data_IF_056212696034
#
_entry.id   IF_056212696034
#
_cell.length_a   1.000
_cell.length_b   1.000
_cell.length_c   1.000
_cell.angle_alpha   90.00
_cell.angle_beta   90.00
_cell.angle_gamma   90.00
#
_symmetry.space_group_name_H-M   'P 1'
#
loop_
_entity.id
_entity.type
_entity.pdbx_description
1 polymer ?
#
# COMPACT_ATOMS: atom_id res chain seq x y z
N UNK A 1 -23.73 34.18 -6.24
CA UNK A 1 -23.53 33.00 -5.91
C UNK A 1 -22.45 32.47 -5.46
N UNK A 2 -22.08 31.66 -4.48
CA UNK A 2 -20.60 31.09 -4.25
C UNK A 2 -21.06 30.66 -3.29
N UNK A 3 -20.82 29.08 -2.50
CA UNK A 3 -19.56 28.36 -2.96
C UNK A 3 -19.99 26.79 -2.64
N UNK A 4 -20.02 26.45 -3.18
CA UNK A 4 -20.19 24.62 -2.78
C UNK A 4 -18.59 24.40 -2.03
N UNK A 5 -18.68 25.03 -0.97
CA UNK A 5 -17.16 24.07 -0.17
C UNK A 5 -17.19 22.85 0.07
N UNK A 6 -16.84 21.72 -0.97
CA UNK A 6 -16.44 20.18 -0.82
C UNK A 6 -15.52 20.21 0.06
N UNK A 7 -16.08 19.68 1.28
CA UNK A 7 -15.34 19.39 2.41
C UNK A 7 -14.62 18.02 1.70
N UNK A 8 -13.75 18.39 0.64
CA UNK A 8 -12.07 17.25 0.98
C UNK A 8 -11.42 16.95 1.86
N UNK A 9 -12.15 16.18 2.39
CA UNK A 9 -11.46 15.32 3.72
C UNK A 9 -10.38 14.60 3.17
N UNK A 10 -8.94 15.52 3.70
CA UNK A 10 -8.23 15.03 3.32
C UNK A 10 -7.63 13.29 3.42
N UNK A 11 -7.33 13.23 2.18
CA UNK A 11 -6.52 11.31 2.50
C UNK A 11 -5.63 11.33 3.17
N UNK A 12 -6.12 10.22 4.54
CA UNK A 12 -5.19 10.00 5.71
C UNK A 12 -4.61 8.93 5.70
N UNK A 13 -3.79 7.90 6.11
CA UNK A 13 -3.25 6.76 5.86
C UNK A 13 -3.61 5.72 7.42
N UNK A 14 -5.25 6.24 7.63
CA UNK A 14 -6.27 5.36 8.18
C UNK A 14 -6.43 3.86 8.32
N UNK A 15 -6.00 3.41 6.79
CA UNK A 15 -6.44 1.99 6.41
C UNK A 15 -5.31 1.72 5.54
N UNK A 16 -5.01 0.54 5.75
CA UNK A 16 -3.55 0.15 4.41
C UNK A 16 -4.05 0.00 3.05
N UNK A 17 -5.36 0.61 2.77
CA UNK A 17 -5.19 1.03 0.82
C UNK A 17 -5.08 2.19 0.58
N UNK A 18 -5.80 3.54 1.85
CA UNK A 18 -5.30 4.67 1.89
C UNK A 18 -3.70 5.01 2.25
N UNK A 19 -3.29 4.20 2.80
CA UNK A 19 -1.83 4.37 3.68
C UNK A 19 -0.90 4.70 1.79
N UNK A 20 -1.63 2.88 1.26
CA UNK A 20 -0.61 2.47 0.00
C UNK A 20 -1.18 3.70 -1.29
N UNK A 21 -2.13 4.48 -1.36
CA UNK A 21 -2.77 5.47 -2.04
C UNK A 21 -1.85 6.98 -2.25
N UNK A 22 -1.74 7.22 -0.67
CA UNK A 22 -0.69 7.96 -0.56
C UNK A 22 0.93 7.90 -1.01
N UNK A 23 1.17 7.14 -0.52
CA UNK A 23 2.49 6.23 -0.96
C UNK A 23 2.50 6.77 -2.68
N UNK A 24 1.73 6.19 -3.75
CA UNK A 24 1.92 5.65 -5.22
C UNK A 24 1.39 7.30 -5.25
N UNK A 25 0.62 7.93 -4.69
CA UNK A 25 0.43 9.84 -4.73
C UNK A 25 1.94 10.54 -4.68
N UNK A 26 2.75 10.13 -3.83
CA UNK A 26 4.27 10.62 -3.26
C UNK A 26 4.89 10.20 -4.55
N UNK A 27 4.74 9.16 -5.33
CA UNK A 27 5.60 8.84 -5.87
C UNK A 27 5.34 9.71 -7.59
N UNK A 28 3.80 9.83 -7.73
CA UNK A 28 3.59 10.28 -9.04
C UNK A 28 3.90 12.12 -8.88
N UNK A 29 3.78 12.14 -7.75
CA UNK A 29 3.64 13.63 -8.11
C UNK A 29 5.47 13.90 -7.71
N UNK A 30 6.07 12.84 -7.83
CA UNK A 30 7.51 13.19 -7.18
C UNK A 30 8.05 14.30 -6.31
N UNK A 31 7.59 13.58 -4.98
CA UNK A 31 7.60 13.98 -4.02
C UNK A 31 8.53 12.91 -3.30
N UNK A 32 9.38 12.69 -3.08
CA UNK A 32 10.70 11.54 -2.08
C UNK A 32 10.30 12.05 -0.71
N UNK A 33 10.34 12.93 -0.42
CA UNK A 33 10.29 13.83 1.16
C UNK A 33 9.38 13.05 1.68
N UNK A 34 8.17 13.34 1.09
CA UNK A 34 6.88 13.13 1.50
C UNK A 34 6.64 11.09 1.42
N UNK A 35 6.91 10.50 0.44
CA UNK A 35 7.40 9.40 0.38
C UNK A 35 7.92 8.41 1.87
N UNK A 36 9.16 9.20 2.24
CA UNK A 36 9.82 8.51 3.52
C UNK A 36 8.57 8.79 4.55
N UNK A 37 7.98 9.84 4.70
CA UNK A 37 7.02 10.04 5.66
C UNK A 37 6.41 8.63 5.89
N UNK A 38 5.61 7.94 4.80
CA UNK A 38 5.21 6.88 5.37
C UNK A 38 5.53 5.69 5.35
N UNK A 39 6.91 5.52 5.56
CA UNK A 39 7.35 4.45 6.06
C UNK A 39 7.76 4.53 7.73
N UNK A 40 7.48 3.42 8.52
CA UNK A 40 7.83 2.84 9.76
C UNK A 40 9.19 3.67 10.22
N UNK A 41 9.26 4.06 11.86
CA UNK A 41 10.57 4.59 12.02
C UNK A 41 12.00 3.80 12.04
N UNK A 42 12.54 4.32 11.31
CA UNK A 42 14.06 3.55 11.08
C UNK A 42 13.87 3.00 9.93
N UNK A 43 13.06 2.93 9.03
CA UNK A 43 12.93 2.21 7.72
C UNK A 43 12.55 3.30 6.46
N UNK A 44 12.64 4.53 6.48
CA UNK A 44 13.03 5.86 5.82
C UNK A 44 13.88 5.50 4.36
N UNK A 45 15.01 4.99 4.71
CA UNK A 45 16.01 4.90 4.11
C UNK A 45 16.39 3.27 3.29
N UNK A 46 14.74 2.37 3.55
CA UNK A 46 14.62 1.40 2.97
C UNK A 46 13.67 1.73 0.85
N UNK A 47 14.03 2.69 0.44
CA UNK A 47 13.88 2.97 -0.30
C UNK A 47 15.09 4.45 -0.89
N UNK A 48 15.50 4.09 -2.13
CA UNK A 48 16.63 4.50 -2.52
C UNK A 48 15.80 6.17 -3.31
N UNK A 49 16.65 6.95 -3.56
CA UNK A 49 16.27 7.73 -4.71
C UNK A 49 16.41 7.21 -5.80
N UNK A 50 16.87 6.13 -6.60
CA UNK A 50 17.69 5.40 -7.79
C UNK A 50 15.88 4.49 -7.36
N UNK A 51 15.58 3.67 -6.51
CA UNK A 51 14.40 2.63 -6.55
C UNK A 51 13.33 3.83 -6.37
N UNK A 52 12.81 4.94 -6.52
CA UNK A 52 12.10 5.71 -6.42
C UNK A 52 11.81 6.30 -8.14
N UNK A 53 13.10 7.06 -8.58
CA UNK A 53 12.97 7.43 -9.69
C UNK A 53 12.54 5.92 -10.54
N UNK A 54 13.17 5.08 -10.27
CA UNK A 54 12.30 4.02 -10.95
C UNK A 54 10.72 3.65 -10.83
N UNK A 55 9.99 3.63 -9.82
CA UNK A 55 8.98 3.37 -9.43
C UNK A 55 8.18 4.64 -10.27
N UNK A 56 8.75 5.89 -10.36
CA UNK A 56 8.14 7.01 -11.06
C UNK A 56 7.54 6.23 -12.32
N UNK A 57 8.37 5.31 -13.39
CA UNK A 57 8.44 5.60 -14.49
C UNK A 57 7.60 4.05 -14.35
N UNK A 58 6.78 3.43 -13.79
CA UNK A 58 5.89 2.41 -13.25
C UNK A 58 4.55 2.71 -13.27
N UNK A 59 4.02 4.16 -12.60
CA UNK A 59 2.95 4.74 -12.71
C UNK A 59 2.53 5.64 -14.28
N UNK A 60 1.51 4.31 -14.44
CA UNK A 60 0.56 4.65 -15.54
C UNK A 60 -0.88 5.17 -15.23
N UNK A 61 -1.72 5.40 -15.84
CA UNK A 61 -3.03 5.96 -15.69
C UNK A 61 -4.18 4.93 -15.00
N UNK A 62 -3.45 3.11 -14.66
CA UNK A 62 -4.32 2.65 -13.28
C UNK A 62 -3.13 2.12 -12.68
N UNK A 63 -3.48 1.57 -11.25
CA UNK A 63 -2.90 1.18 -10.09
C UNK A 63 -3.98 0.36 -9.77
N UNK A 64 -3.91 -0.97 -9.95
CA UNK A 64 -4.41 -2.22 -8.95
C UNK A 64 -4.06 -2.37 -7.44
N UNK A 65 -4.34 -2.14 -6.33
CA UNK A 65 -4.12 -2.25 -5.09
C UNK A 65 -4.77 -3.77 -4.42
N UNK A 66 -3.86 -4.70 -3.95
CA UNK A 66 -4.49 -5.64 -3.48
C UNK A 66 -3.51 -5.53 -1.64
N UNK A 67 -4.21 -6.48 -0.97
CA UNK A 67 -3.85 -6.71 0.05
C UNK A 67 -3.38 -7.89 0.86
N UNK A 68 -2.57 -8.25 1.37
CA UNK A 68 -1.45 -9.21 1.66
C UNK A 68 -1.82 -9.42 3.57
N UNK A 69 -1.89 -10.80 3.52
CA UNK A 69 -1.59 -11.01 4.91
C UNK A 69 -0.60 -12.29 5.24
N UNK A 70 -0.14 -12.35 6.06
CA UNK A 70 1.36 -13.15 6.37
C UNK A 70 1.00 -13.80 7.26
N UNK A 71 0.70 -14.97 7.39
CA UNK A 71 0.46 -16.15 8.88
C UNK A 71 1.80 -16.65 8.74
N UNK A 72 2.34 -16.75 10.29
CA UNK A 72 3.61 -17.08 10.46
C UNK A 72 3.27 -18.47 11.32
N UNK A 73 3.21 -19.63 10.90
CA UNK A 73 3.08 -20.76 11.92
C UNK A 73 4.22 -20.60 13.10
N UNK A 74 4.12 -21.27 13.93
CA UNK A 74 5.10 -22.02 15.13
C UNK A 74 6.10 -22.95 14.93
N UNK A 75 5.95 -24.04 13.26
CA UNK A 75 6.92 -24.34 13.05
C UNK A 75 8.12 -23.53 12.28
N UNK A 76 8.06 -22.05 12.85
CA UNK A 76 8.57 -21.44 11.07
C UNK A 76 8.09 -21.36 9.88
N UNK A 77 7.36 -22.23 9.05
CA UNK A 77 7.08 -22.19 7.79
C UNK A 77 5.34 -20.77 7.84
N UNK A 78 5.73 -19.99 6.76
CA UNK A 78 4.89 -18.97 6.56
C UNK A 78 3.78 -19.48 5.19
N UNK A 79 2.50 -18.53 5.58
CA UNK A 79 1.07 -18.65 4.79
C UNK A 79 1.22 -17.14 3.93
N UNK A 80 1.72 -16.50 2.71
CA UNK A 80 1.46 -15.02 2.30
C UNK A 80 0.01 -15.64 1.96
N UNK A 81 -1.63 -14.56 1.98
CA UNK A 81 -2.58 -14.62 1.51
C UNK A 81 -2.85 -13.24 0.96
N UNK A 82 -3.88 -13.33 -0.50
CA UNK A 82 -4.35 -12.45 -0.79
C UNK A 82 -5.27 -12.07 -0.40
N UNK A 83 -6.08 -11.04 -0.13
CA UNK A 83 -7.21 -10.76 0.35
C UNK A 83 -8.19 -9.77 -0.88
N UNK A 84 -9.47 -9.59 -1.12
CA UNK A 84 -10.06 -8.90 -1.55
C UNK A 84 -9.68 -7.50 -1.06
N UNK A 85 -9.66 -6.68 -2.01
CA UNK A 85 -9.05 -5.23 -1.45
C UNK A 85 -10.39 -4.66 -0.29
N UNK A 86 -11.86 -4.94 -0.70
CA UNK A 86 -12.52 -4.31 0.03
C UNK A 86 -13.32 -5.73 -0.29
N UNK A 87 -14.79 -4.96 1.67
CA UNK A 87 -15.39 -6.14 1.85
C UNK A 87 -16.71 -6.30 1.00
N UNK A 88 -16.94 -8.14 0.63
CA UNK A 88 -17.58 -8.56 0.17
C UNK A 88 -18.48 -8.80 0.67
N UNK A 89 -20.30 -8.13 0.96
CA UNK A 89 -21.46 -8.64 2.33
C UNK A 89 -20.52 -8.54 3.47
N UNK A 90 -19.98 -7.74 3.93
CA UNK A 90 -19.25 -7.71 5.26
C UNK A 90 -18.24 -8.57 5.42
N UNK A 91 -17.47 -9.08 4.65
CA UNK A 91 -16.32 -9.90 4.54
C UNK A 91 -14.86 -9.47 3.65
N UNK A 92 -13.83 -9.89 4.46
CA UNK A 92 -12.73 -9.86 3.41
C UNK A 92 -12.81 -11.65 2.92
N UNK A 93 -12.61 -11.45 1.26
CA UNK A 93 -12.24 -12.94 0.88
C UNK A 93 -10.89 -13.81 -0.01
N UNK A 94 -10.44 -14.46 0.25
CA UNK A 94 -9.14 -15.01 -0.06
C UNK A 94 -9.09 -15.13 -1.52
N UNK A 95 -8.31 -14.42 -2.20
CA UNK A 95 -7.83 -14.73 -3.40
C UNK A 95 -7.11 -15.86 -4.06
N UNK A 96 -6.43 -15.71 -3.14
CA UNK A 96 -4.98 -16.74 -3.24
C UNK A 96 -4.15 -17.04 -2.22
N UNK A 97 -3.27 -17.63 -2.38
CA UNK A 97 -2.72 -18.23 -0.97
C UNK A 97 -1.10 -18.84 -1.42
N UNK A 98 -0.07 -18.86 -0.94
CA UNK A 98 1.38 -19.07 -1.70
C UNK A 98 2.31 -19.37 -0.15
N UNK A 99 2.61 -20.82 -0.04
CA UNK A 99 2.99 -21.32 1.25
C UNK A 99 4.93 -21.35 0.60
N UNK A 100 5.42 -20.28 2.22
CA UNK A 100 6.48 -20.52 2.15
C UNK A 100 7.02 -21.62 3.19
N UNK A 101 7.76 -22.80 2.50
CA UNK A 101 8.32 -23.75 3.23
C UNK A 101 9.83 -23.50 3.87
N UNK A 102 10.40 -23.72 5.17
CA UNK A 102 11.82 -23.43 5.93
C UNK A 102 12.19 -24.76 4.86
N UNK A 103 13.55 -24.53 4.54
CA UNK A 103 14.47 -25.44 3.58
C UNK A 103 15.43 -25.85 4.99
#
# INVERSE_FOLDING_TARGET
MCSFSACETALKPDTPGNAALLMVKAISDGDYARLKEYFCEGREGKVSEGTFQDSRKLITTGASYANYELVTFENGEMLLIMLTPYQINGKYEIQMSLLFRKK
#
